data_IF_659709604397
#
_entry.id   IF_659709604397
#
_cell.length_a   1.000
_cell.length_b   1.000
_cell.length_c   1.000
_cell.angle_alpha   90.00
_cell.angle_beta   90.00
_cell.angle_gamma   90.00
#
_symmetry.space_group_name_H-M   'P 1'
#
loop_
_entity.id
_entity.type
_entity.pdbx_description
1 polymer ?
#
# COMPACT_ATOMS: atom_id res chain seq x y z
N UNK A 1 11.94 28.96 -4.68
CA UNK A 1 10.43 28.73 -5.03
C UNK A 1 8.97 28.17 -4.51
N UNK A 2 8.62 27.93 -3.42
CA UNK A 2 7.57 27.66 -2.79
C UNK A 2 7.02 29.34 -2.62
N UNK A 3 7.75 30.21 -1.98
CA UNK A 3 7.54 31.87 -1.95
C UNK A 3 7.39 32.43 -3.02
N UNK A 4 8.13 31.70 -4.39
CA UNK A 4 7.70 32.37 -5.85
C UNK A 4 6.62 31.81 -6.05
N UNK A 5 6.24 30.59 -6.17
CA UNK A 5 4.85 30.24 -6.45
C UNK A 5 3.54 31.18 -5.46
N UNK A 6 4.02 31.30 -4.45
CA UNK A 6 2.82 31.85 -3.34
C UNK A 6 2.98 33.11 -3.62
N UNK A 7 3.54 33.98 -4.02
CA UNK A 7 3.20 35.03 -4.34
C UNK A 7 3.01 35.69 -6.01
N UNK A 8 3.20 34.73 -6.67
CA UNK A 8 2.45 34.74 -8.53
C UNK A 8 0.75 34.47 -7.76
N UNK A 9 0.28 33.91 -6.95
CA UNK A 9 -0.89 33.42 -6.46
C UNK A 9 -1.84 34.93 -5.45
N UNK A 10 -0.48 35.14 -4.84
CA UNK A 10 -0.93 36.50 -4.13
C UNK A 10 -0.98 37.72 -4.95
N UNK A 11 -0.38 37.91 -5.94
CA UNK A 11 -0.54 39.07 -6.84
C UNK A 11 -1.50 38.46 -7.61
N UNK A 12 -1.99 37.92 -8.20
CA UNK A 12 -3.35 37.50 -8.57
C UNK A 12 -4.25 37.53 -7.82
N UNK A 13 -4.84 37.09 -6.84
CA UNK A 13 -5.81 36.90 -5.87
C UNK A 13 -6.15 38.52 -6.01
N UNK A 14 -4.62 39.92 -5.46
CA UNK A 14 -4.78 40.99 -5.44
C UNK A 14 -5.61 41.78 -6.54
N UNK A 15 -5.17 41.58 -7.69
CA UNK A 15 -5.85 41.87 -8.97
C UNK A 15 -7.19 41.22 -9.34
N UNK A 16 -7.51 40.59 -8.86
CA UNK A 16 -9.14 40.08 -8.80
C UNK A 16 -10.03 40.13 -7.88
N UNK A 17 -9.38 41.53 -7.01
CA UNK A 17 -10.51 42.01 -5.77
C UNK A 17 -11.20 40.97 -4.86
N UNK A 18 -10.34 39.72 -4.65
CA UNK A 18 -11.30 38.59 -3.53
C UNK A 18 -10.69 38.95 -2.30
N UNK A 19 -11.11 39.12 -1.39
CA UNK A 19 -10.69 38.92 -0.27
C UNK A 19 -10.08 37.92 0.17
N UNK A 20 -8.75 37.81 0.46
CA UNK A 20 -7.80 36.64 1.17
C UNK A 20 -8.05 36.89 2.43
N UNK A 21 -7.85 35.95 2.81
CA UNK A 21 -7.39 35.68 4.56
C UNK A 21 -5.65 34.88 4.66
N UNK A 22 -5.05 36.16 5.42
CA UNK A 22 -3.46 35.53 5.35
C UNK A 22 -3.47 34.22 6.15
N UNK A 23 -3.33 33.18 5.16
CA UNK A 23 -3.09 31.22 5.31
C UNK A 23 -2.16 30.90 6.02
N UNK A 24 -2.01 31.47 7.45
CA UNK A 24 -1.20 31.03 8.44
C UNK A 24 -1.86 29.42 8.24
N UNK A 25 -0.71 28.84 8.11
CA UNK A 25 -0.75 27.01 8.65
C UNK A 25 -1.25 26.85 10.08
N UNK A 26 -2.68 26.20 9.64
CA UNK A 26 -3.06 25.77 11.15
C UNK A 26 -2.65 24.46 11.80
N UNK A 27 -2.19 25.60 13.17
CA UNK A 27 -1.30 24.63 14.04
C UNK A 27 -1.77 23.29 14.25
N UNK A 28 -3.08 23.06 14.02
CA UNK A 28 -3.87 21.90 14.20
C UNK A 28 -3.42 20.55 12.70
N UNK A 29 -2.89 21.46 11.36
CA UNK A 29 -2.85 20.51 10.17
C UNK A 29 -1.36 20.46 10.65
N UNK A 30 -0.70 21.21 11.00
CA UNK A 30 0.70 20.43 11.37
C UNK A 30 1.09 19.23 12.39
N UNK A 31 0.14 19.35 13.20
CA UNK A 31 0.30 18.51 14.83
C UNK A 31 -0.06 17.22 14.01
N UNK A 32 -1.54 17.10 13.19
CA UNK A 32 -1.53 16.22 12.44
C UNK A 32 -0.70 15.28 11.68
N UNK A 33 0.11 16.13 10.66
CA UNK A 33 1.23 15.59 9.93
C UNK A 33 2.28 15.15 10.55
N UNK A 34 2.56 15.96 11.78
CA UNK A 34 3.66 15.45 12.54
C UNK A 34 3.21 14.13 13.08
N UNK A 35 1.82 13.65 13.83
CA UNK A 35 2.04 12.97 14.26
C UNK A 35 1.62 11.27 13.07
N UNK A 36 1.01 12.02 11.97
CA UNK A 36 1.28 11.02 11.02
C UNK A 36 2.71 10.58 10.24
N UNK A 37 3.77 11.79 10.38
CA UNK A 37 4.91 11.48 9.90
C UNK A 37 5.32 10.78 10.75
N UNK A 38 5.26 10.11 12.11
CA UNK A 38 5.81 9.52 12.86
C UNK A 38 4.82 8.39 13.16
N UNK A 39 4.08 8.06 12.68
CA UNK A 39 3.06 6.67 12.66
C UNK A 39 3.41 6.12 11.45
N UNK A 40 3.32 6.61 10.03
CA UNK A 40 3.77 6.32 8.67
C UNK A 40 5.10 6.37 7.77
N UNK A 41 6.22 7.01 8.67
CA UNK A 41 7.37 7.26 8.30
C UNK A 41 7.37 8.71 7.09
N UNK A 42 8.60 9.15 7.56
CA UNK A 42 8.73 9.82 6.39
C UNK A 42 8.29 10.06 4.65
N UNK A 43 8.86 8.98 4.31
CA UNK A 43 8.81 9.12 2.80
C UNK A 43 7.25 8.85 2.60
N UNK A 44 6.38 8.21 3.17
CA UNK A 44 4.98 7.96 3.13
C UNK A 44 4.12 9.04 3.20
N UNK A 45 4.54 10.05 4.17
CA UNK A 45 4.06 11.73 4.56
C UNK A 45 4.18 12.65 3.25
N UNK A 46 5.22 12.23 2.73
CA UNK A 46 6.13 13.15 1.60
C UNK A 46 5.27 12.84 0.61
N UNK A 47 5.02 11.33 -0.32
CA UNK A 47 4.21 11.23 -0.94
C UNK A 47 2.85 11.44 -0.85
N UNK A 48 1.96 11.57 0.27
CA UNK A 48 0.73 11.51 0.73
C UNK A 48 0.83 13.59 0.46
N UNK A 49 1.55 14.27 0.59
CA UNK A 49 1.73 15.60 0.77
C UNK A 49 1.90 16.11 -1.08
N UNK A 50 2.69 15.76 -1.69
CA UNK A 50 2.97 15.48 -2.75
C UNK A 50 1.91 14.89 -4.13
N UNK A 51 0.89 13.89 -3.61
CA UNK A 51 -0.59 14.18 -4.15
C UNK A 51 -1.41 15.15 -4.68
N UNK A 52 -1.21 16.35 -4.00
CA UNK A 52 -1.72 17.38 -4.07
C UNK A 52 -1.52 18.31 -5.47
N UNK A 53 -0.49 18.03 -5.45
CA UNK A 53 0.62 18.06 -6.93
C UNK A 53 0.21 18.51 -7.78
N UNK A 54 0.66 16.48 -8.27
CA UNK A 54 -0.20 16.57 -9.40
C UNK A 54 -1.48 16.70 -10.06
N UNK A 55 -2.25 16.74 -8.68
CA UNK A 55 -3.65 17.73 -9.23
C UNK A 55 -3.57 19.39 -9.57
N UNK A 56 -2.49 19.47 -8.82
CA UNK A 56 -2.55 20.86 -8.92
C UNK A 56 -1.90 21.25 -10.52
N UNK A 57 -0.53 20.82 -10.64
CA UNK A 57 -0.52 20.91 -12.32
C UNK A 57 -1.65 20.84 -13.24
N UNK A 58 -2.16 19.36 -13.07
CA UNK A 58 -3.61 19.54 -13.91
C UNK A 58 -4.72 20.52 -14.36
N UNK A 59 -4.73 21.31 -13.12
CA UNK A 59 -5.58 22.73 -12.55
C UNK A 59 -4.70 23.78 -13.52
N UNK A 60 -3.58 23.40 -13.27
CA UNK A 60 -2.54 24.97 -13.52
C UNK A 60 -2.25 24.58 -15.29
N UNK A 61 -2.68 23.77 -15.89
CA UNK A 61 -2.33 23.42 -17.06
C UNK A 61 -3.98 23.73 -18.14
N UNK A 62 -5.07 23.25 -17.10
CA UNK A 62 -6.12 23.24 -17.64
C UNK A 62 -6.46 25.44 -17.54
N UNK A 63 -5.71 25.82 -16.66
CA UNK A 63 -6.03 27.70 -16.68
C UNK A 63 -4.89 27.94 -17.70
N UNK A 64 -3.90 27.46 -17.96
CA UNK A 64 -2.80 28.08 -18.97
C UNK A 64 -3.71 28.42 -20.47
N UNK A 65 -4.69 27.30 -20.59
CA UNK A 65 -5.11 27.42 -21.45
C UNK A 65 -5.90 28.51 -21.64
N UNK A 66 -6.43 29.10 -20.54
CA UNK A 66 -7.64 30.63 -20.62
C UNK A 66 -6.86 31.25 -20.31
N UNK A 67 -5.54 31.45 -20.70
CA UNK A 67 -4.86 32.68 -19.95
C UNK A 67 -4.92 33.58 -21.37
N UNK A 68 -4.79 35.06 -21.67
CA UNK A 68 -4.51 35.14 -22.93
C UNK A 68 -3.38 36.42 -22.82
N UNK A 69 -2.54 36.43 -21.36
CA UNK A 69 -1.66 37.09 -21.47
C UNK A 69 -0.27 36.57 -21.30
N UNK A 70 0.60 36.76 -22.44
CA UNK A 70 1.62 35.89 -22.90
C UNK A 70 2.67 36.36 -21.33
N UNK A 71 2.60 37.21 -20.58
CA UNK A 71 3.44 37.53 -19.25
C UNK A 71 3.15 36.35 -17.98
N UNK A 72 1.66 36.28 -18.01
CA UNK A 72 1.06 35.43 -17.25
C UNK A 72 1.32 33.88 -17.39
N UNK A 73 0.96 33.81 -18.85
CA UNK A 73 1.43 32.34 -19.54
C UNK A 73 2.58 32.01 -19.23
N UNK A 74 3.81 32.64 -19.45
CA UNK A 74 4.82 32.38 -19.22
C UNK A 74 5.21 32.34 -17.85
N UNK A 75 4.92 32.85 -17.01
CA UNK A 75 4.98 32.40 -15.40
C UNK A 75 4.44 31.18 -15.08
N UNK A 76 3.21 31.16 -15.19
CA UNK A 76 2.19 29.96 -14.90
C UNK A 76 3.04 28.64 -15.63
N UNK A 77 3.92 29.00 -16.85
CA UNK A 77 4.70 27.67 -17.08
C UNK A 77 6.16 27.24 -16.42
N UNK A 78 6.99 28.34 -16.10
CA UNK A 78 7.53 28.04 -15.09
C UNK A 78 7.59 27.66 -13.62
N UNK A 79 6.09 27.76 -13.56
CA UNK A 79 5.74 26.89 -12.47
C UNK A 79 5.33 25.77 -12.38
N UNK A 80 4.79 25.20 -13.66
CA UNK A 80 4.52 23.72 -14.04
C UNK A 80 5.99 23.26 -14.31
N UNK A 81 6.56 24.01 -14.80
CA UNK A 81 7.92 23.23 -15.12
C UNK A 81 8.97 23.28 -13.66
N UNK A 82 8.72 23.65 -12.64
CA UNK A 82 9.28 23.59 -11.06
C UNK A 82 8.49 22.65 -10.64
N UNK A 83 7.40 22.66 -10.47
CA UNK A 83 6.21 21.51 -10.01
C UNK A 83 6.72 19.97 -10.60
N UNK A 84 6.72 19.83 -11.85
CA UNK A 84 7.67 18.55 -12.30
C UNK A 84 8.71 18.50 -12.11
N UNK A 85 9.68 19.25 -12.17
CA UNK A 85 11.14 18.76 -11.37
C UNK A 85 11.06 18.35 -10.21
N UNK A 86 10.37 19.11 -9.27
CA UNK A 86 9.99 18.55 -7.98
C UNK A 86 9.93 17.45 -7.75
N UNK A 87 8.82 16.69 -8.80
CA UNK A 87 8.20 15.01 -8.78
C UNK A 87 9.10 14.67 -8.94
N UNK A 88 10.06 14.84 -10.31
CA UNK A 88 11.28 14.01 -10.71
C UNK A 88 12.52 14.00 -9.91
N UNK A 89 12.85 14.97 -9.03
CA UNK A 89 13.83 15.08 -7.92
C UNK A 89 13.23 13.96 -7.02
N UNK A 90 11.65 14.03 -6.47
CA UNK A 90 11.45 12.76 -5.44
C UNK A 90 11.59 11.29 -6.02
N UNK A 91 10.97 11.31 -7.16
CA UNK A 91 11.10 10.30 -7.96
C UNK A 91 12.72 9.36 -8.43
N UNK A 92 13.93 10.54 -8.36
CA UNK A 92 14.82 10.17 -8.73
C UNK A 92 15.83 9.46 -7.38
N UNK A 93 15.56 10.78 -5.96
CA UNK A 93 15.83 10.24 -4.74
C UNK A 93 16.11 9.12 -4.36
N UNK A 94 17.00 8.23 -4.84
CA UNK A 94 17.97 7.32 -4.39
C UNK A 94 18.11 6.04 -5.19
N UNK A 95 19.09 5.25 -5.46
CA UNK A 95 19.10 3.72 -5.75
C UNK A 95 18.22 3.20 -5.35
N UNK A 96 17.89 3.38 -3.70
CA UNK A 96 16.71 2.46 -2.75
C UNK A 96 14.69 2.28 -3.15
N UNK A 97 14.69 3.96 -3.69
CA UNK A 97 13.07 3.64 -4.22
C UNK A 97 12.46 2.09 -4.72
N UNK A 98 12.85 1.80 -5.66
CA UNK A 98 12.57 0.25 -6.16
C UNK A 98 12.48 -0.80 -4.99
N UNK A 99 13.56 -0.86 -3.87
CA UNK A 99 13.84 -1.93 -2.85
C UNK A 99 12.70 -1.24 -1.88
N UNK A 100 12.16 0.36 -1.60
CA UNK A 100 11.28 0.30 -1.01
C UNK A 100 9.93 -0.06 -0.92
N UNK A 101 9.43 0.52 -2.53
CA UNK A 101 8.27 -0.01 -2.82
C UNK A 101 8.31 -1.82 -3.49
N UNK A 102 9.25 -2.40 -3.45
CA UNK A 102 9.41 -3.93 -3.13
C UNK A 102 8.88 -4.26 -2.17
N UNK A 103 9.46 -3.49 -0.69
CA UNK A 103 8.85 -3.64 0.37
C UNK A 103 7.89 -3.77 0.77
N UNK A 104 7.66 -2.80 0.20
CA UNK A 104 5.64 -2.28 0.65
C UNK A 104 4.79 -3.05 0.07
N UNK A 105 5.22 -3.55 -1.29
CA UNK A 105 4.32 -4.69 -2.16
C UNK A 105 4.28 -5.69 -1.59
N UNK A 106 5.43 -6.11 -1.01
CA UNK A 106 5.68 -7.69 -0.21
C UNK A 106 4.88 -7.60 1.05
N UNK A 107 4.75 -6.72 1.96
CA UNK A 107 4.09 -6.30 2.88
C UNK A 107 2.67 -6.26 2.87
N UNK A 108 2.09 -5.86 1.92
CA UNK A 108 0.49 -5.52 1.65
C UNK A 108 0.42 -6.49 0.91
N UNK A 109 1.29 -7.29 -0.06
CA UNK A 109 0.17 -8.49 -0.69
C UNK A 109 0.39 -9.76 0.52
N UNK A 110 1.45 -9.93 1.35
CA UNK A 110 1.22 -10.74 2.86
C UNK A 110 0.72 -10.31 3.53
N UNK A 111 0.29 -9.30 4.13
CA UNK A 111 -0.52 -8.85 4.92
C UNK A 111 -2.30 -9.39 4.34
N UNK A 112 -2.82 -8.73 3.11
CA UNK A 112 -3.75 -8.68 2.54
C UNK A 112 -4.40 -10.53 2.19
N UNK A 113 -3.11 -11.24 1.59
CA UNK A 113 -3.58 -12.73 1.87
C UNK A 113 -3.76 -13.12 3.16
N UNK A 114 -3.15 -12.99 3.77
CA UNK A 114 -3.46 -13.60 5.03
C UNK A 114 -4.33 -13.59 5.96
N UNK A 115 -5.09 -12.37 5.51
CA UNK A 115 -6.47 -11.30 6.21
C UNK A 115 -7.73 -12.21 5.59
N UNK A 116 -7.57 -12.41 4.06
CA UNK A 116 -8.01 -13.04 3.55
C UNK A 116 -8.33 -14.14 2.98
N UNK A 117 -7.27 -14.91 2.99
CA UNK A 117 -7.42 -16.30 3.51
C UNK A 117 -7.80 -17.16 4.42
N UNK A 118 -7.34 -16.45 5.59
CA UNK A 118 -7.91 -16.98 7.47
C UNK A 118 -9.50 -16.60 7.47
N UNK A 119 -9.58 -15.33 6.83
CA UNK A 119 -11.05 -15.22 7.05
C UNK A 119 -11.64 -16.10 6.26
N UNK A 120 -11.53 -16.37 4.78
CA UNK A 120 -12.56 -17.38 4.15
C UNK A 120 -12.28 -18.85 4.61
N UNK A 121 -11.27 -19.02 5.35
CA UNK A 121 -11.27 -20.70 5.86
C UNK A 121 -12.30 -20.48 7.31
N UNK A 122 -11.89 -19.61 8.51
CA UNK A 122 -12.50 -19.86 9.50
C UNK A 122 -14.54 -19.06 9.12
N UNK A 123 -14.54 -18.65 8.18
CA UNK A 123 -16.20 -18.02 8.15
C UNK A 123 -16.69 -19.71 7.48
N UNK A 124 -15.76 -20.18 6.45
CA UNK A 124 -16.42 -21.42 6.18
C UNK A 124 -16.66 -22.63 7.23
N UNK A 125 -15.70 -22.40 8.31
CA UNK A 125 -15.71 -23.15 9.32
C UNK A 125 -17.21 -23.18 10.01
N UNK A 126 -17.01 -21.82 10.33
CA UNK A 126 -17.67 -21.38 11.42
C UNK A 126 -19.62 -21.78 11.00
N UNK A 127 -19.97 -22.11 9.88
CA UNK A 127 -21.34 -22.57 9.12
C UNK A 127 -21.09 -23.87 9.25
N UNK A 128 -20.33 -24.90 9.95
CA UNK A 128 -20.34 -26.30 10.40
C UNK A 128 -19.73 -26.45 11.89
N UNK A 129 -19.22 -26.03 12.36
CA UNK A 129 -18.61 -25.89 13.53
C UNK A 129 -18.86 -24.62 14.39
N UNK A 130 -19.57 -25.50 15.52
CA UNK A 130 -19.91 -24.33 16.78
C UNK A 130 -18.81 -24.22 17.81
N UNK A 131 -17.70 -24.33 17.90
CA UNK A 131 -17.06 -24.62 18.95
C UNK A 131 -15.27 -23.49 18.53
N UNK A 132 -15.82 -22.59 18.84
CA UNK A 132 -14.91 -21.25 18.60
C UNK A 132 -13.26 -21.41 18.89
N UNK A 133 -13.11 -22.29 19.96
CA UNK A 133 -11.79 -22.57 20.05
C UNK A 133 -11.03 -23.34 18.85
N UNK A 134 -12.08 -24.34 18.44
CA UNK A 134 -11.56 -25.39 17.32
C UNK A 134 -11.35 -24.92 16.11
N UNK A 135 -12.55 -23.50 15.79
CA UNK A 135 -12.54 -22.24 14.90
C UNK A 135 -11.20 -22.00 14.61
N UNK A 136 -10.59 -21.47 15.76
CA UNK A 136 -9.28 -20.39 16.07
C UNK A 136 -8.03 -21.42 15.62
N UNK A 137 -8.15 -22.44 16.26
CA UNK A 137 -6.96 -23.35 15.83
C UNK A 137 -6.99 -23.87 14.38
N UNK A 138 -7.93 -24.04 13.81
CA UNK A 138 -7.86 -24.41 12.09
C UNK A 138 -7.67 -23.13 11.76
N UNK A 139 -7.74 -22.09 11.95
CA UNK A 139 -7.16 -20.68 11.47
C UNK A 139 -6.04 -20.91 11.57
N UNK A 140 -5.46 -20.86 12.95
CA UNK A 140 -3.85 -21.31 13.41
C UNK A 140 -3.17 -21.94 11.74
N UNK A 141 -3.15 -23.46 12.15
CA UNK A 141 -3.14 -24.41 10.96
C UNK A 141 -3.25 -23.64 9.69
N UNK A 142 -4.27 -23.02 9.26
CA UNK A 142 -4.20 -22.39 7.71
C UNK A 142 -3.24 -21.19 7.63
N UNK A 143 -2.96 -20.45 8.74
CA UNK A 143 -2.14 -19.12 8.81
C UNK A 143 -0.96 -19.72 8.59
N UNK A 144 -0.32 -20.19 9.24
CA UNK A 144 1.00 -21.32 9.41
C UNK A 144 1.27 -21.91 8.27
N UNK A 145 0.45 -22.25 7.62
CA UNK A 145 0.55 -23.32 6.14
C UNK A 145 0.48 -21.85 5.25
N UNK A 146 -0.12 -21.27 5.10
CA UNK A 146 0.42 -20.35 4.34
C UNK A 146 1.35 -19.02 4.56
N UNK A 147 1.29 -18.97 5.49
CA UNK A 147 2.98 -18.21 5.86
C UNK A 147 3.97 -18.88 5.32
N UNK A 148 4.20 -20.17 5.01
CA UNK A 148 5.22 -20.71 4.89
C UNK A 148 5.14 -20.61 3.00
N UNK A 149 3.86 -21.28 2.71
CA UNK A 149 3.65 -21.12 1.29
C UNK A 149 3.83 -19.52 0.63
N UNK A 150 3.52 -18.54 1.20
CA UNK A 150 3.79 -17.28 0.68
C UNK A 150 5.05 -16.58 1.00
N UNK A 151 5.68 -17.28 1.83
CA UNK A 151 7.32 -17.15 1.94
C UNK A 151 8.17 -17.60 0.83
N UNK A 152 7.51 -18.97 0.68
CA UNK A 152 8.71 -19.97 -0.41
C UNK A 152 8.07 -19.13 -1.75
N UNK A 153 6.99 -18.93 -2.01
CA UNK A 153 6.48 -18.06 -3.36
C UNK A 153 7.10 -17.00 -3.07
N UNK A 154 7.41 -16.41 -2.68
CA UNK A 154 7.76 -14.86 -2.87
C UNK A 154 9.34 -15.01 -2.60
N UNK A 155 9.93 -16.11 -2.28
CA UNK A 155 11.42 -15.72 -2.33
C UNK A 155 11.89 -16.56 -3.95
N UNK A 156 10.93 -17.57 -4.38
CA UNK A 156 11.10 -18.37 -6.04
C UNK A 156 10.94 -17.39 -6.86
N UNK A 157 9.75 -16.71 -6.50
CA UNK A 157 9.57 -15.35 -7.27
C UNK A 157 10.19 -14.61 -7.94
N UNK A 158 10.39 -13.83 -6.38
CA UNK A 158 12.10 -12.78 -6.38
C UNK A 158 13.43 -13.15 -7.23
N UNK A 159 13.78 -14.45 -6.61
CA UNK A 159 14.73 -14.95 -6.77
C UNK A 159 14.92 -14.86 -8.22
N UNK A 160 13.80 -15.80 -9.35
CA UNK A 160 13.49 -15.24 -10.64
C UNK A 160 14.29 -14.16 -11.47
N UNK A 161 13.41 -13.45 -10.75
CA UNK A 161 13.61 -11.49 -11.48
C UNK A 161 15.22 -11.38 -11.14
N UNK A 162 15.38 -11.76 -10.19
CA UNK A 162 16.76 -11.21 -9.75
C UNK A 162 18.11 -11.62 -10.41
N UNK A 163 17.85 -13.23 -10.37
CA UNK A 163 18.55 -14.02 -11.41
C UNK A 163 18.47 -12.94 -13.15
N UNK A 164 17.10 -12.85 -13.46
CA UNK A 164 17.38 -11.82 -14.81
C UNK A 164 18.32 -10.44 -14.69
N UNK A 165 18.02 -9.73 -13.49
CA UNK A 165 18.15 -8.64 -13.69
C UNK A 165 19.95 -8.64 -13.29
N UNK A 166 20.43 -10.07 -12.53
CA UNK A 166 22.03 -10.16 -12.91
C UNK A 166 22.49 -10.08 -13.84
N UNK A 167 22.06 -11.16 -14.69
CA UNK A 167 22.75 -10.86 -16.26
C UNK A 167 22.60 -9.70 -16.92
N UNK A 168 21.90 -9.25 -16.48
CA UNK A 168 21.44 -7.86 -17.50
C UNK A 168 22.69 -6.95 -16.66
N UNK A 169 22.97 -6.91 -15.25
CA UNK A 169 23.82 -5.76 -14.97
C UNK A 169 25.41 -6.52 -15.48
N UNK A 170 25.68 -8.10 -15.61
CA UNK A 170 27.04 -8.79 -16.33
C UNK A 170 27.00 -7.95 -17.56
N UNK A 171 25.80 -7.95 -18.50
CA UNK A 171 26.21 -8.02 -19.70
C UNK A 171 26.61 -6.78 -19.92
N UNK A 172 25.56 -4.98 -19.24
CA UNK A 172 26.02 -4.31 -19.09
C UNK A 172 27.30 -3.51 -18.79
N UNK A 173 27.89 -4.25 -17.32
CA UNK A 173 29.63 -4.48 -16.75
C UNK A 173 30.68 -4.81 -18.20
N UNK A 174 30.17 -5.65 -19.15
CA UNK A 174 30.79 -5.96 -20.43
C UNK A 174 31.20 -4.99 -20.96
N UNK A 175 29.85 -4.17 -21.18
CA UNK A 175 29.78 -3.67 -22.65
C UNK A 175 30.58 -1.59 -22.05
N UNK A 176 30.82 -1.93 -20.85
CA UNK A 176 30.81 -0.61 -20.14
C UNK A 176 32.05 -0.46 -19.08
N UNK A 177 32.65 -1.48 -19.64
CA UNK A 177 34.38 -1.95 -18.90
C UNK A 177 34.58 -1.55 -17.25
N UNK A 178 33.50 -1.86 -16.67
CA UNK A 178 33.19 -1.80 -14.96
C UNK A 178 33.95 -2.28 -14.71
N UNK A 179 34.34 -1.48 -12.81
CA UNK A 179 35.43 -2.20 -12.55
C UNK A 179 34.52 -3.62 -11.30
N UNK A 180 35.29 -4.84 -11.94
CA UNK A 180 34.71 -5.95 -10.93
C UNK A 180 34.25 -5.85 -9.40
N UNK A 181 34.36 -4.77 -8.84
CA UNK A 181 33.79 -4.22 -7.69
C UNK A 181 33.18 -3.70 -7.61
N UNK A 182 32.26 -3.14 -8.76
CA UNK A 182 31.32 -2.21 -8.42
C UNK A 182 30.27 -3.19 -9.15
N UNK A 183 30.67 -4.18 -10.16
CA UNK A 183 29.57 -5.31 -10.44
C UNK A 183 29.29 -6.19 -9.42
N UNK A 184 30.05 -6.63 -8.56
CA UNK A 184 30.12 -7.33 -7.59
C UNK A 184 29.03 -6.88 -6.30
N UNK A 185 29.15 -5.56 -6.41
CA UNK A 185 28.80 -4.69 -4.89
C UNK A 185 27.10 -4.91 -5.62
N UNK A 186 26.67 -4.42 -6.67
CA UNK A 186 25.50 -4.38 -7.42
C UNK A 186 24.78 -5.71 -7.36
N UNK A 187 25.23 -6.50 -7.76
CA UNK A 187 24.71 -7.92 -7.99
C UNK A 187 24.52 -8.64 -5.69
N UNK A 188 25.25 -8.44 -5.15
CA UNK A 188 25.00 -8.34 -3.83
C UNK A 188 23.37 -7.74 -3.07
N UNK A 189 23.51 -6.61 -3.88
CA UNK A 189 22.43 -5.86 -3.32
C UNK A 189 21.52 -6.03 -3.93
N UNK A 190 21.01 -6.95 -5.14
CA UNK A 190 20.05 -7.47 -5.99
C UNK A 190 19.69 -8.77 -5.23
N UNK A 191 20.45 -9.41 -4.67
CA UNK A 191 20.48 -10.81 -4.10
C UNK A 191 19.79 -10.44 -3.04
N UNK A 192 20.46 -9.70 -2.02
CA UNK A 192 20.05 -9.02 -0.68
C UNK A 192 18.04 -9.31 -0.60
N UNK A 193 17.93 -8.17 -1.60
CA UNK A 193 16.39 -7.84 -2.21
C UNK A 193 15.72 -9.16 -2.18
N UNK A 194 16.13 -10.43 -2.55
CA UNK A 194 15.41 -11.69 -2.43
C UNK A 194 14.70 -11.82 -1.14
N UNK A 195 16.08 -12.14 -0.25
CA UNK A 195 15.39 -12.49 1.50
C UNK A 195 14.64 -11.40 1.92
N UNK A 196 15.02 -10.27 1.76
CA UNK A 196 14.02 -9.07 2.52
C UNK A 196 12.68 -8.89 2.27
N UNK A 197 12.23 -9.71 0.95
CA UNK A 197 11.18 -9.31 0.31
C UNK A 197 10.47 -10.62 0.63
N UNK A 198 11.24 -11.91 0.87
CA UNK A 198 10.49 -13.27 1.19
C UNK A 198 10.01 -13.04 3.10
N UNK A 199 11.07 -12.77 3.40
CA UNK A 199 10.40 -11.86 4.84
C UNK A 199 9.41 -11.67 5.29
N UNK A 200 9.86 -10.19 4.40
CA UNK A 200 8.82 -9.26 4.57
C UNK A 200 7.39 -10.01 4.21
N UNK A 201 6.92 -10.58 3.33
CA UNK A 201 5.91 -11.52 3.10
C UNK A 201 5.09 -12.09 4.14
N UNK A 202 6.36 -13.21 4.20
CA UNK A 202 5.79 -14.37 5.24
C UNK A 202 5.47 -13.59 6.71
N UNK A 203 6.46 -12.58 6.87
CA UNK A 203 6.02 -12.29 8.51
C UNK A 203 4.45 -10.91 8.28
N UNK A 204 4.60 -10.36 7.26
CA UNK A 204 3.24 -9.53 6.93
C UNK A 204 2.00 -10.56 6.88
N UNK A 205 1.97 -11.77 6.37
CA UNK A 205 1.06 -13.22 5.86
C UNK A 205 0.59 -13.75 7.90
N UNK A 206 1.68 -13.35 8.23
CA UNK A 206 0.88 -13.95 9.37
C UNK A 206 0.32 -13.12 10.50
N UNK A 207 1.40 -11.57 10.38
CA UNK A 207 0.25 -11.20 11.41
C UNK A 207 -1.24 -10.29 10.62
N UNK A 208 -1.06 -10.21 9.30
CA UNK A 208 -2.14 -10.68 8.71
C UNK A 208 -3.42 -11.74 9.22
N UNK A 209 -2.80 -12.97 9.44
CA UNK A 209 -3.51 -13.94 9.62
C UNK A 209 -4.22 -13.82 11.31
N UNK A 210 -3.43 -13.58 11.87
CA UNK A 210 -3.88 -12.99 13.41
C UNK A 210 -5.41 -11.95 13.57
N UNK A 211 -5.40 -11.76 12.64
CA UNK A 211 -6.74 -10.82 12.79
C UNK A 211 -7.80 -11.38 12.80
N UNK A 212 -8.09 -11.88 11.73
CA UNK A 212 -9.53 -13.15 12.02
C UNK A 212 -9.43 -14.06 12.74
N UNK A 213 -8.68 -14.42 13.66
CA UNK A 213 -8.37 -15.63 14.77
C UNK A 213 -8.99 -15.01 15.85
N UNK A 214 -8.14 -13.69 15.85
CA UNK A 214 -8.53 -12.97 17.26
C UNK A 214 -9.89 -12.84 18.41
N UNK A 215 -10.74 -12.96 17.37
CA UNK A 215 -12.22 -12.72 18.04
C UNK A 215 -13.23 -14.29 18.00
N UNK A 216 -12.23 -14.83 17.81
CA UNK A 216 -12.69 -16.88 17.90
C UNK A 216 -11.82 -17.68 19.05
N UNK A 217 -10.86 -16.30 20.01
CA UNK A 217 -9.93 -17.04 21.10
C UNK A 217 -11.09 -16.74 22.30
N UNK A 218 -12.66 -16.27 21.98
CA UNK A 218 -13.68 -15.75 23.14
C UNK A 218 -14.77 -16.88 22.36
N UNK A 219 -15.10 -16.99 23.45
CA UNK A 219 -16.55 -18.17 23.49
C UNK A 219 -17.80 -17.04 22.98
N UNK A 220 -18.01 -16.14 21.81
CA UNK A 220 -19.19 -15.37 21.27
C UNK A 220 -20.11 -15.85 20.75
N UNK A 221 -19.83 -17.25 20.00
CA UNK A 221 -20.70 -18.12 19.05
C UNK A 221 -20.08 -17.20 17.87
N UNK A 222 -21.17 -17.22 17.10
CA UNK A 222 -21.32 -16.39 15.59
C UNK A 222 -21.15 -14.88 15.45
N UNK A 223 -21.15 -13.98 16.54
CA UNK A 223 -20.61 -12.84 16.91
C UNK A 223 -19.10 -12.47 16.63
N UNK A 224 -18.47 -13.51 16.89
CA UNK A 224 -17.09 -13.86 16.47
C UNK A 224 -16.41 -13.90 14.72
N UNK A 225 -17.83 -13.90 14.39
CA UNK A 225 -17.24 -14.24 12.72
C UNK A 225 -17.46 -12.45 12.53
N UNK A 226 -18.65 -11.84 13.08
CA UNK A 226 -19.27 -10.85 12.63
C UNK A 226 -18.02 -9.46 13.15
N UNK A 227 -17.82 -10.00 13.85
CA UNK A 227 -16.50 -9.05 14.22
C UNK A 227 -15.07 -9.55 13.87
N UNK A 228 -14.58 -10.85 13.40
CA UNK A 228 -13.89 -10.93 12.49
C UNK A 228 -13.79 -10.29 11.20
N UNK A 229 -14.83 -10.37 10.76
CA UNK A 229 -15.49 -9.42 9.18
C UNK A 229 -15.08 -8.36 9.48
N UNK A 230 -15.53 -7.27 10.60
CA UNK A 230 -15.64 -6.02 10.68
C UNK A 230 -14.23 -5.38 10.57
N UNK A 231 -13.11 -6.26 11.49
CA UNK A 231 -11.77 -6.33 11.94
C UNK A 231 -11.03 -6.33 10.38
N UNK A 232 -11.56 -7.56 9.92
CA UNK A 232 -10.62 -7.57 8.52
C UNK A 232 -10.75 -6.83 7.53
N UNK A 233 -11.70 -6.15 7.68
CA UNK A 233 -12.33 -4.95 6.61
C UNK A 233 -11.45 -3.81 7.17
N UNK A 234 -11.46 -3.50 7.86
CA UNK A 234 -11.29 -2.00 8.65
C UNK A 234 -9.43 -2.56 8.76
N UNK A 235 -8.77 -3.46 8.79
CA UNK A 235 -6.99 -3.80 8.23
C UNK A 235 -7.26 -3.38 6.94
N UNK A 236 -7.36 -4.38 6.35
CA UNK A 236 -7.56 -4.75 4.91
C UNK A 236 -7.46 -2.75 4.11
N UNK A 237 -8.55 -2.24 4.96
CA UNK A 237 -8.68 -0.50 3.88
C UNK A 237 -7.36 0.47 4.31
N UNK A 238 -7.06 -0.04 6.10
CA UNK A 238 -6.02 0.56 6.05
C UNK A 238 -4.48 0.30 5.48
N UNK A 239 -4.56 -0.67 5.39
CA UNK A 239 -3.41 -1.47 5.08
C UNK A 239 -3.29 -1.07 3.19
N UNK A 240 -4.55 -1.37 2.59
CA UNK A 240 -4.66 -0.51 0.79
C UNK A 240 -4.38 1.22 1.02
N UNK A 241 -4.88 1.51 1.95
CA UNK A 241 -4.30 3.11 1.83
C UNK A 241 -3.11 3.33 1.99
N UNK A 242 -2.22 2.35 2.64
CA UNK A 242 -0.75 2.99 2.97
C UNK A 242 -0.10 2.62 1.34
N UNK A 243 -0.69 1.58 0.90
CA UNK A 243 -0.50 1.14 -0.84
C UNK A 243 -0.63 2.54 -1.83
N UNK A 244 -2.04 2.79 -1.64
CA UNK A 244 -2.46 3.74 -2.59
C UNK A 244 -1.93 5.10 -2.11
N UNK A 245 -1.22 5.25 -1.09
CA UNK A 245 -0.49 6.83 -0.75
C UNK A 245 1.20 6.36 -1.52
N UNK A 246 1.42 4.61 -1.34
CA UNK A 246 2.56 4.68 -1.65
C UNK A 246 3.24 4.90 -3.67
N UNK A 247 2.52 4.18 -3.99
CA UNK A 247 1.99 4.25 -5.18
C UNK A 247 0.70 5.18 -5.90
N UNK A 248 0.92 6.57 -5.65
CA UNK A 248 0.29 7.45 -6.08
C UNK A 248 -1.40 7.37 -6.76
N UNK A 249 -1.74 6.19 -6.00
CA UNK A 249 -2.96 6.19 -6.62
C UNK A 249 -4.43 5.86 -5.68
N UNK A 250 -5.53 6.00 -6.72
CA UNK A 250 -6.73 6.56 -5.55
C UNK A 250 -6.86 5.37 -4.33
N UNK A 251 -6.98 6.47 -2.92
CA UNK A 251 -7.00 5.42 -1.73
C UNK A 251 -8.58 4.86 -2.04
N UNK A 252 -9.63 5.41 -1.66
CA UNK A 252 -10.85 4.98 -1.90
C UNK A 252 -10.77 4.14 -3.07
N UNK A 253 -10.57 4.34 -3.97
CA UNK A 253 -10.69 3.08 -5.02
C UNK A 253 -9.92 1.54 -4.47
N UNK A 254 -8.95 1.87 -3.79
CA UNK A 254 -7.95 0.77 -3.72
C UNK A 254 -8.22 0.14 -2.81
N UNK A 255 -8.71 0.84 -1.49
CA UNK A 255 -9.40 0.05 -0.01
C UNK A 255 -10.74 -0.56 -0.15
N UNK A 256 -11.70 0.21 -0.93
CA UNK A 256 -13.02 -0.25 -1.22
C UNK A 256 -13.08 -1.25 -1.80
N UNK A 257 -12.16 -1.12 -3.12
CA UNK A 257 -11.87 -2.66 -3.56
C UNK A 257 -11.78 -3.88 -3.36
N UNK A 258 -10.43 -3.85 -2.13
CA UNK A 258 -9.75 -4.82 -1.25
C UNK A 258 -10.44 -5.09 -0.32
N UNK A 259 -11.42 -3.93 0.80
CA UNK A 259 -12.75 -4.81 1.46
C UNK A 259 -13.62 -5.73 0.73
N UNK A 260 -14.06 -4.96 -0.48
CA UNK A 260 -15.21 -5.79 -1.34
C UNK A 260 -15.06 -7.31 -1.63
N UNK A 261 -13.47 -7.64 -2.13
CA UNK A 261 -13.25 -8.67 -2.56
C UNK A 261 -13.03 -9.80 -1.17
N UNK A 262 -12.32 -8.88 -0.23
CA UNK A 262 -12.44 -9.99 1.51
C UNK A 262 -13.87 -10.52 2.01
N UNK A 263 -14.50 -9.23 1.46
CA UNK A 263 -16.03 -9.69 2.27
C UNK A 263 -16.63 -10.33 1.45
N UNK A 264 -16.79 -10.42 -0.32
CA UNK A 264 -16.57 -12.10 -1.27
C UNK A 264 -16.37 -13.14 -0.95
N UNK A 265 -15.08 -12.87 -0.56
CA UNK A 265 -13.93 -14.24 -0.52
C UNK A 265 -15.39 -14.99 1.08
N UNK A 266 -15.34 -14.36 2.17
CA UNK A 266 -16.30 -14.97 2.99
C UNK A 266 -17.60 -15.42 2.92
N UNK A 267 -18.04 -14.45 2.31
CA UNK A 267 -19.03 -14.97 2.13
C UNK A 267 -19.60 -16.13 1.30
N UNK A 268 -18.72 -16.31 0.06
CA UNK A 268 -18.59 -17.47 -0.68
C UNK A 268 -18.15 -18.75 -0.08
N UNK A 269 -17.22 -19.05 1.06
CA UNK A 269 -16.44 -20.30 1.68
C UNK A 269 -17.81 -20.31 2.82
N UNK A 270 -18.31 -19.11 3.80
CA UNK A 270 -19.41 -19.02 4.63
C UNK A 270 -20.29 -20.44 3.70
N UNK A 271 -21.25 -19.98 2.71
CA UNK A 271 -21.99 -20.55 1.70
C UNK A 271 -21.43 -21.67 1.22
N UNK A 272 -20.36 -22.11 1.12
CA UNK A 272 -19.82 -23.39 0.70
C UNK A 272 -20.37 -24.33 2.07
N UNK A 273 -19.92 -23.84 3.44
CA UNK A 273 -19.87 -24.62 4.43
C UNK A 273 -21.15 -24.68 5.03
N UNK A 274 -22.51 -23.17 4.86
CA UNK A 274 -23.92 -24.08 4.98
C UNK A 274 -24.40 -24.81 4.13
N UNK A 275 -24.30 -24.71 2.88
CA UNK A 275 -24.50 -26.24 1.38
C UNK A 275 -24.00 -27.22 2.54
N UNK A 276 -23.10 -27.41 2.95
CA UNK A 276 -22.31 -29.00 3.29
C UNK A 276 -23.09 -28.93 5.06
N UNK A 277 -23.08 -27.91 5.65
CA UNK A 277 -24.04 -28.25 6.69
C UNK A 277 -25.33 -28.46 6.54
N UNK A 278 -26.67 -27.98 5.49
CA UNK A 278 -27.56 -28.50 5.38
C UNK A 278 -28.05 -29.37 4.43
N UNK A 279 -27.11 -30.12 3.03
CA UNK A 279 -27.31 -30.87 2.79
C UNK A 279 -26.84 -32.25 2.66
N UNK A 280 -25.19 -32.41 3.62
CA UNK A 280 -24.77 -33.29 3.96
C UNK A 280 -25.21 -33.47 5.12
N UNK A 281 -25.43 -32.94 6.39
CA UNK A 281 -25.95 -32.89 7.58
C UNK A 281 -24.75 -33.43 8.34
N UNK A 282 -23.79 -32.37 7.93
CA UNK A 282 -22.49 -32.64 8.39
C UNK A 282 -22.27 -31.23 9.81
N UNK A 283 -22.25 -31.47 10.81
CA UNK A 283 -22.32 -30.68 11.97
C UNK A 283 -21.34 -31.30 12.94
N UNK A 284 -20.30 -30.44 13.67
CA UNK A 284 -19.48 -31.22 14.39
C UNK A 284 -19.67 -29.85 15.79
N UNK A 285 -20.62 -30.14 16.46
CA UNK A 285 -20.64 -29.86 17.60
C UNK A 285 -19.58 -29.04 19.05
#
# INVERSE_FOLDING_TARGET
MEDSHSNFWLERLKASNRKYDNMKPKSVKIFFLMILTALIGNNLTINLLERGEVESIRKYRNFLNRINDEKESMALKEIIEDEIGHENIFNEMGPNREAYLDRIQAFIYGMSDGLVEVLAAIAGLTAIISNNFIIAMSGLVVGVGGTISMTLGSYLSKSSEIEYRIRNIRRESLLNDQSEKTTAKKIKKEEDRTMVSAKTTGLSYIAGAAFPIIPFLFPLGIISLLISVALVAIVQAISNSIIAIALNISILKSSGRAAVLSLLAAAITYGIGFIFHTYFHIYIG
#
